data_IF_469027329891
#
_entry.id   IF_469027329891
#
_cell.length_a   1.000
_cell.length_b   1.000
_cell.length_c   1.000
_cell.angle_alpha   90.00
_cell.angle_beta   90.00
_cell.angle_gamma   90.00
#
_symmetry.space_group_name_H-M   'P 1'
#
loop_
_entity.id
_entity.type
_entity.pdbx_description
1 polymer ?
#
# COMPACT_ATOMS: atom_id res chain seq x y z
N UNK A 1 18.06 -2.09 10.59
CA UNK A 1 17.74 -1.98 8.91
C UNK A 1 16.64 -2.80 8.54
N UNK A 2 15.56 -3.36 8.51
CA UNK A 2 14.96 -3.99 7.81
C UNK A 2 13.73 -3.34 7.40
N UNK A 3 13.89 -1.82 7.97
CA UNK A 3 12.51 -0.70 7.60
C UNK A 3 12.53 -0.17 6.37
N UNK A 4 14.19 0.10 5.81
CA UNK A 4 14.33 0.69 4.36
C UNK A 4 13.91 -0.27 3.23
N UNK A 5 14.14 -1.28 3.37
CA UNK A 5 13.99 -2.79 2.37
C UNK A 5 12.47 -2.84 2.40
N UNK A 6 11.30 -2.46 3.61
CA UNK A 6 10.00 -2.59 3.68
C UNK A 6 9.70 -1.26 2.66
N UNK A 7 10.67 -0.28 2.87
CA UNK A 7 10.68 1.24 1.80
C UNK A 7 10.44 0.90 0.59
N UNK A 8 11.76 0.06 0.29
CA UNK A 8 12.36 -0.41 -1.04
C UNK A 8 11.51 -0.94 -1.79
N UNK A 9 10.42 -1.88 -1.06
CA UNK A 9 9.65 -2.49 -1.51
C UNK A 9 8.46 -2.19 -1.85
N UNK A 10 8.10 -0.62 -1.37
CA UNK A 10 6.54 -0.51 -1.38
C UNK A 10 6.88 0.61 -2.78
N UNK A 11 8.36 0.94 -3.54
CA UNK A 11 8.38 1.85 -4.52
C UNK A 11 8.03 1.58 -5.61
N UNK A 12 8.52 0.06 -5.81
CA UNK A 12 8.13 -0.54 -6.90
C UNK A 12 6.02 -0.64 -7.44
N UNK A 13 5.58 -1.04 -6.73
CA UNK A 13 4.28 -0.67 -6.53
C UNK A 13 3.55 0.96 -7.24
N UNK A 14 4.75 1.61 -6.14
CA UNK A 14 4.03 2.87 -6.21
C UNK A 14 4.70 3.48 -7.98
N UNK A 15 5.70 2.97 -8.23
CA UNK A 15 6.25 3.38 -9.99
C UNK A 15 5.02 2.18 -10.96
N UNK A 16 4.79 1.35 -10.52
CA UNK A 16 3.74 0.85 -11.51
C UNK A 16 2.26 1.52 -11.26
N UNK A 17 1.94 1.94 -10.57
CA UNK A 17 0.59 3.01 -10.15
C UNK A 17 0.59 4.17 -11.43
N UNK A 18 1.91 4.72 -10.88
CA UNK A 18 1.98 5.74 -11.89
C UNK A 18 2.59 5.59 -13.33
N UNK A 19 2.98 4.16 -13.21
CA UNK A 19 2.99 4.19 -15.12
C UNK A 19 1.26 3.94 -15.59
N UNK A 20 0.69 2.99 -14.85
CA UNK A 20 -0.59 2.57 -14.66
C UNK A 20 -1.42 4.26 -15.05
N UNK A 21 -1.72 5.27 -14.55
CA UNK A 21 -2.08 6.53 -14.79
C UNK A 21 -1.50 7.23 -16.25
N UNK A 22 -0.57 7.13 -16.45
CA UNK A 22 0.09 7.25 -17.65
C UNK A 22 -0.50 6.50 -18.89
N UNK A 23 -0.71 5.19 -18.79
CA UNK A 23 -1.28 4.90 -19.74
C UNK A 23 -2.56 4.52 -19.97
N UNK A 24 -3.60 5.50 -18.65
CA UNK A 24 -4.73 5.67 -19.11
C UNK A 24 -5.06 7.59 -19.37
N UNK A 25 -4.06 8.07 -19.27
CA UNK A 25 -3.59 9.18 -20.05
C UNK A 25 -3.77 8.77 -21.23
N UNK A 26 -2.86 7.93 -21.76
CA UNK A 26 -2.26 8.06 -23.60
C UNK A 26 -3.78 7.61 -24.35
N UNK A 27 -4.63 6.64 -23.64
CA UNK A 27 -5.58 5.69 -23.67
C UNK A 27 -6.75 7.18 -23.90
N UNK A 28 -6.74 8.16 -23.00
CA UNK A 28 -8.02 8.95 -23.42
C UNK A 28 -7.49 9.92 -24.24
N UNK A 29 -5.94 10.12 -25.07
CA UNK A 29 -5.76 10.52 -26.13
C UNK A 29 -5.66 9.90 -27.96
N UNK A 30 -6.04 8.99 -27.03
CA UNK A 30 -6.23 7.84 -28.60
C UNK A 30 -4.81 6.99 -29.00
N UNK A 31 -3.36 7.39 -28.13
CA UNK A 31 -2.45 6.72 -28.31
C UNK A 31 -2.12 5.79 -27.69
N UNK A 32 -1.88 4.71 -28.63
CA UNK A 32 -2.21 3.10 -28.56
C UNK A 32 -0.69 2.97 -28.40
N UNK A 33 -0.01 2.82 -26.90
CA UNK A 33 1.35 2.54 -26.77
C UNK A 33 1.48 0.86 -27.59
N UNK A 34 2.44 1.20 -27.80
CA UNK A 34 3.13 -0.14 -29.44
C UNK A 34 2.89 -1.43 -28.78
N UNK A 35 2.88 -1.99 -27.50
CA UNK A 35 2.63 -2.75 -26.38
C UNK A 35 0.83 -3.28 -26.82
N UNK A 36 0.43 -2.45 -26.71
CA UNK A 36 -1.22 -2.80 -26.17
C UNK A 36 -1.42 -2.70 -28.20
N UNK A 37 -2.90 -3.52 -28.10
CA UNK A 37 -3.37 -4.03 -29.27
C UNK A 37 -4.69 -2.92 -29.46
N UNK A 38 -5.11 -2.20 -28.50
CA UNK A 38 -6.09 -1.40 -28.48
C UNK A 38 -6.57 -0.33 -27.36
N UNK A 39 -7.22 0.34 -27.40
CA UNK A 39 -7.54 1.92 -26.56
C UNK A 39 -8.24 1.12 -25.19
N UNK A 40 -8.99 0.10 -25.54
CA UNK A 40 -9.69 -0.13 -24.31
C UNK A 40 -8.37 -1.37 -23.43
N UNK A 41 -8.01 -2.05 -24.54
CA UNK A 41 -7.64 -2.98 -23.65
C UNK A 41 -6.43 -2.23 -22.51
N UNK A 42 -5.51 -1.18 -23.56
CA UNK A 42 -4.52 -0.54 -22.36
C UNK A 42 -5.23 0.64 -21.19
N UNK A 43 -6.44 0.72 -21.75
CA UNK A 43 -7.03 1.40 -20.71
C UNK A 43 -7.79 0.15 -18.96
N UNK A 44 -8.11 -0.95 -19.00
CA UNK A 44 -8.04 -2.01 -18.19
C UNK A 44 -6.55 -2.17 -17.88
N UNK A 45 -5.30 -2.12 -18.74
CA UNK A 45 -4.43 -2.27 -18.13
C UNK A 45 -4.07 -1.32 -16.98
N UNK A 46 -4.20 -0.59 -17.28
CA UNK A 46 -3.72 0.53 -16.57
C UNK A 46 -4.60 0.62 -14.91
N UNK A 47 -5.86 0.66 -15.02
CA UNK A 47 -6.61 0.54 -14.29
C UNK A 47 -6.64 -0.44 -13.23
N UNK A 48 -5.96 -1.38 -13.73
CA UNK A 48 -5.30 -2.88 -12.83
C UNK A 48 -3.74 -2.73 -12.24
N UNK A 49 -2.79 -1.39 -13.09
CA UNK A 49 -1.54 -1.62 -12.95
C UNK A 49 -2.13 -0.79 -10.93
N UNK A 50 -3.03 0.24 -11.51
CA UNK A 50 -3.23 1.24 -9.84
C UNK A 50 -3.60 0.54 -9.12
N UNK A 51 -5.31 -0.37 -9.40
CA UNK A 51 -5.34 -1.53 -8.66
C UNK A 51 -4.49 -2.33 -7.69
N UNK A 52 -3.39 -3.23 -8.35
CA UNK A 52 -2.45 -3.35 -7.88
C UNK A 52 -1.59 -2.77 -7.05
N UNK A 53 -0.73 -1.66 -7.57
CA UNK A 53 0.05 -0.91 -6.78
C UNK A 53 -1.03 -0.19 -5.62
N UNK A 54 -1.96 0.54 -5.84
CA UNK A 54 -2.60 0.77 -4.51
C UNK A 54 -3.08 -0.37 -3.55
N UNK A 55 -3.31 -1.58 -4.04
CA UNK A 55 -3.98 -2.15 -3.12
C UNK A 55 -2.74 -3.40 -2.47
N UNK A 56 -1.40 -2.99 -2.93
CA UNK A 56 -0.18 -3.37 -2.54
C UNK A 56 -0.01 -3.13 -1.07
N UNK A 57 -0.08 -1.17 -1.09
CA UNK A 57 0.27 -0.40 -0.82
C UNK A 57 -0.57 -0.44 0.79
N UNK A 58 -2.08 -0.73 0.24
CA UNK A 58 -3.35 -0.85 1.21
C UNK A 58 -2.18 -2.14 1.92
N UNK A 59 -2.15 -3.49 1.29
CA UNK A 59 -2.17 -4.49 2.15
C UNK A 59 -0.89 -4.49 3.10
N UNK A 60 0.20 -4.03 2.42
CA UNK A 60 1.49 -4.09 3.35
C UNK A 60 1.59 -2.97 4.39
N UNK A 61 0.88 -1.95 4.44
CA UNK A 61 0.28 -1.15 5.53
C UNK A 61 -0.33 -1.79 6.88
N UNK A 62 -1.34 -3.21 5.99
CA UNK A 62 -2.47 -3.07 7.10
C UNK A 62 -1.64 -4.57 7.78
N UNK A 63 -0.68 -5.45 6.90
CA UNK A 63 0.03 -6.24 7.95
C UNK A 63 0.68 -5.42 8.69
N UNK A 64 1.59 -4.70 7.90
CA UNK A 64 2.50 -3.44 9.33
C UNK A 64 2.12 -3.39 10.35
N UNK A 65 0.57 -2.57 10.74
CA UNK A 65 0.22 -2.07 11.24
C UNK A 65 -0.65 -3.25 12.63
N UNK A 66 -1.12 -4.47 11.80
CA UNK A 66 -1.03 -5.98 12.85
C UNK A 66 -0.15 -6.09 13.99
N UNK A 67 0.68 -5.86 13.66
CA UNK A 67 1.65 -5.89 14.63
C UNK A 67 2.06 -4.96 15.90
N UNK A 68 1.67 -3.72 15.61
CA UNK A 68 1.81 -2.64 16.70
C UNK A 68 0.72 -2.39 17.67
N UNK A 69 -0.33 -3.19 17.24
CA UNK A 69 -1.54 -3.59 18.10
C UNK A 69 -1.21 -4.14 19.25
N UNK A 70 -0.67 -5.04 19.09
CA UNK A 70 -0.07 -6.85 20.47
C UNK A 70 0.57 -6.28 21.47
N UNK A 71 1.27 -4.99 21.30
CA UNK A 71 2.49 -4.77 22.33
C UNK A 71 1.23 -3.47 23.14
N UNK A 72 0.34 -2.95 22.74
CA UNK A 72 -0.47 -2.00 23.47
C UNK A 72 -1.57 -2.50 24.71
N UNK A 73 -1.48 -3.83 24.32
CA UNK A 73 -2.42 -4.46 25.70
C UNK A 73 -1.92 -4.84 26.49
N UNK A 74 -0.66 -5.51 26.85
CA UNK A 74 0.30 -5.32 27.62
C UNK A 74 0.96 -4.44 28.56
N UNK A 75 0.89 -3.07 28.55
CA UNK A 75 0.57 -2.44 29.40
C UNK A 75 -0.80 -2.43 30.49
N UNK A 76 -0.92 -3.30 31.07
CA UNK A 76 -1.87 -3.20 32.17
C UNK A 76 -1.35 -2.66 33.28
N UNK A 77 -0.77 -1.34 33.37
CA UNK A 77 -0.27 -0.69 34.79
C UNK A 77 -0.75 -1.65 36.08
N UNK A 78 -0.08 -2.38 36.86
CA UNK A 78 -0.96 -3.00 37.78
C UNK A 78 -1.50 -1.65 38.72
N UNK A 79 -2.54 -1.84 38.85
CA UNK A 79 -3.69 -0.42 39.80
C UNK A 79 -2.38 -1.32 40.83
N UNK A 80 -1.91 -0.05 41.01
CA UNK A 80 -1.36 0.51 42.76
C UNK A 80 -2.41 0.64 43.56
N UNK A 81 -2.79 -0.61 44.09
CA UNK A 81 -3.97 -0.38 45.56
C UNK A 81 -3.16 0.62 46.15
N UNK A 82 -3.86 1.64 46.76
CA UNK A 82 -3.45 2.49 47.81
C UNK A 82 -3.33 1.97 49.12
N UNK A 83 -2.11 2.27 49.80
CA UNK A 83 -1.79 1.23 50.98
C UNK A 83 -2.54 1.58 52.11
N UNK A 84 -3.36 0.81 52.68
CA UNK A 84 -4.64 1.35 53.41
C UNK A 84 -3.52 1.35 54.63
N UNK A 85 -3.22 2.49 55.00
CA UNK A 85 -2.53 2.59 56.42
C UNK A 85 -3.76 2.78 57.34
N UNK A 86 -4.00 1.47 57.91
CA UNK A 86 -4.30 1.64 59.42
C UNK A 86 -4.60 2.73 60.23
#
# INVERSE_FOLDING_TARGET
MARFIALLLLVLPGFLAAYGIKLIRDAFFGEVAPVFLNVLVQLFAGLAFIVIGIGFIAGFIYHRDQKRQRTKNNRKEPIRKPDRKD
#
